data_IF_637474491745
#
_entry.id   IF_637474491745
#
_cell.length_a   1.000
_cell.length_b   1.000
_cell.length_c   1.000
_cell.angle_alpha   90.00
_cell.angle_beta   90.00
_cell.angle_gamma   90.00
#
_symmetry.space_group_name_H-M   'P 1'
#
loop_
_entity.id
_entity.type
_entity.pdbx_description
1 polymer ?
#
# COMPACT_ATOMS: atom_id res chain seq x y z
N UNK A 1 -8.91 -12.59 43.68
CA UNK A 1 -7.47 -13.31 42.74
C UNK A 1 -7.56 -12.71 41.68
N UNK A 2 -6.50 -12.18 41.63
CA UNK A 2 -6.13 -11.28 39.96
C UNK A 2 -5.33 -12.22 39.37
N UNK A 3 -5.61 -13.72 38.26
CA UNK A 3 -4.81 -14.37 37.52
C UNK A 3 -3.65 -13.53 36.91
N UNK A 4 -2.69 -14.13 36.29
CA UNK A 4 -1.87 -13.59 35.40
C UNK A 4 -2.56 -12.86 34.31
N UNK A 5 -2.23 -12.28 33.96
CA UNK A 5 -2.59 -10.91 32.45
C UNK A 5 -3.06 -11.90 31.52
N UNK A 6 -4.51 -12.09 30.42
CA UNK A 6 -4.20 -12.93 29.63
C UNK A 6 -4.53 -11.97 27.90
N UNK A 7 -3.90 -12.77 26.91
CA UNK A 7 -3.84 -12.13 25.93
C UNK A 7 -4.71 -12.78 24.91
N UNK A 8 -6.43 -12.45 24.14
CA UNK A 8 -7.50 -13.60 23.57
C UNK A 8 -6.73 -12.54 22.19
N UNK A 9 -6.97 -11.95 21.49
CA UNK A 9 -6.09 -11.56 20.10
C UNK A 9 -5.89 -10.20 20.25
N UNK A 10 -4.66 -10.22 18.90
CA UNK A 10 -4.36 -8.40 18.87
C UNK A 10 -5.09 -8.54 17.49
N UNK A 11 -5.43 -6.85 17.03
CA UNK A 11 -5.89 -6.39 15.86
C UNK A 11 -5.35 -5.19 15.39
N UNK A 12 -4.30 -5.20 14.21
CA UNK A 12 -4.21 -5.99 13.39
C UNK A 12 -3.32 -6.69 13.72
N UNK A 13 -3.05 -8.17 13.46
CA UNK A 13 -2.03 -8.84 13.32
C UNK A 13 -0.82 -8.70 12.57
N UNK A 14 -0.91 -7.12 11.86
CA UNK A 14 0.08 -7.30 11.19
C UNK A 14 0.20 -5.44 10.93
N UNK A 15 1.86 -4.49 11.13
CA UNK A 15 1.95 -3.31 11.57
C UNK A 15 3.55 -3.38 11.10
N UNK A 16 3.62 -1.83 10.81
CA UNK A 16 4.64 -1.07 10.79
C UNK A 16 5.60 -0.78 11.85
N UNK A 17 6.41 -0.55 12.15
CA UNK A 17 7.07 -0.05 13.12
C UNK A 17 6.18 1.47 13.17
N UNK A 18 5.83 1.97 14.85
CA UNK A 18 5.04 3.51 14.71
C UNK A 18 3.35 3.02 14.97
N UNK A 19 3.48 1.93 13.92
CA UNK A 19 2.14 1.71 13.84
C UNK A 19 1.58 0.95 15.15
N UNK A 20 -0.03 0.91 15.56
CA UNK A 20 -0.68 0.46 16.58
C UNK A 20 -1.22 -0.56 16.66
N UNK A 21 -1.36 -1.34 18.08
CA UNK A 21 -2.24 -2.73 17.70
C UNK A 21 -3.13 -2.87 18.96
N UNK A 22 -4.33 -3.51 18.56
CA UNK A 22 -4.84 -3.28 19.99
C UNK A 22 -5.03 -4.86 20.39
N UNK A 23 -4.42 -4.62 21.66
CA UNK A 23 -4.58 -6.38 22.43
C UNK A 23 -5.81 -6.24 22.91
N UNK A 24 -6.45 -7.50 23.01
CA UNK A 24 -7.48 -7.63 23.85
C UNK A 24 -7.49 -8.85 24.92
N UNK A 25 -7.95 -8.96 25.93
CA UNK A 25 -7.99 -10.13 26.90
C UNK A 25 -8.32 -9.63 28.11
N UNK A 26 -7.32 -9.98 29.47
CA UNK A 26 -8.21 -10.20 30.72
C UNK A 26 -7.40 -9.62 31.49
N UNK A 27 -7.01 -9.27 32.88
CA UNK A 27 -6.24 -8.99 33.76
C UNK A 27 -5.00 -7.59 33.05
N UNK A 28 -4.99 -7.18 32.41
CA UNK A 28 -4.57 -6.39 31.01
C UNK A 28 -4.44 -4.87 32.58
N UNK A 29 -5.06 -4.46 33.24
CA UNK A 29 -4.58 -3.14 34.38
C UNK A 29 -4.04 -3.88 35.38
N UNK A 30 -2.48 -2.91 35.57
CA UNK A 30 -2.31 -3.02 36.84
C UNK A 30 -3.10 -2.46 37.92
N UNK A 31 -2.66 -3.35 39.51
CA UNK A 31 -3.43 -2.80 40.46
C UNK A 31 -3.66 -1.07 40.88
N UNK A 32 -1.83 -0.46 40.62
CA UNK A 32 -1.90 0.48 40.80
C UNK A 32 -1.82 1.60 39.73
N UNK A 33 -1.88 2.60 39.54
CA UNK A 33 -2.00 4.00 38.35
C UNK A 33 -0.69 3.85 37.85
N UNK A 34 0.10 2.60 37.69
CA UNK A 34 1.31 2.41 36.55
C UNK A 34 0.77 1.87 35.06
N UNK A 35 1.13 2.02 34.01
CA UNK A 35 1.01 1.64 32.95
C UNK A 35 1.60 0.07 32.74
N UNK A 36 1.14 -0.82 32.07
CA UNK A 36 1.12 -1.81 31.49
C UNK A 36 2.54 -2.01 31.37
N UNK A 37 3.59 -3.22 31.05
CA UNK A 37 4.22 -3.11 30.34
C UNK A 37 3.74 -4.10 28.80
N UNK A 38 4.36 -3.70 27.83
CA UNK A 38 4.28 -4.54 26.39
C UNK A 38 5.58 -4.67 25.53
N UNK A 39 5.80 -5.97 25.43
CA UNK A 39 6.82 -6.14 24.62
C UNK A 39 6.57 -7.06 23.57
N UNK A 40 7.60 -6.29 22.37
CA UNK A 40 7.67 -6.99 21.08
C UNK A 40 8.31 -8.01 20.83
N UNK A 41 8.69 -9.13 21.09
CA UNK A 41 9.95 -10.00 21.53
C UNK A 41 10.27 -9.50 22.53
N UNK A 42 11.92 -8.85 22.27
CA UNK A 42 12.78 -8.44 23.49
C UNK A 42 12.81 -6.67 22.97
N UNK A 43 11.85 -6.06 22.56
CA UNK A 43 11.72 -4.45 22.51
C UNK A 43 10.24 -3.97 23.42
N UNK A 44 10.52 -3.09 24.35
CA UNK A 44 9.49 -2.15 24.93
C UNK A 44 8.77 -1.57 23.72
N UNK A 45 7.12 -1.78 24.23
CA UNK A 45 6.36 -1.23 23.44
C UNK A 45 5.95 0.08 24.35
N UNK A 46 5.47 1.08 23.32
CA UNK A 46 4.64 2.15 24.05
C UNK A 46 3.48 1.25 24.30
N UNK A 47 2.76 1.99 25.33
CA UNK A 47 0.62 1.95 25.42
C UNK A 47 0.39 3.14 25.50
N UNK A 48 -0.38 3.48 24.35
CA UNK A 48 -1.65 4.55 24.03
C UNK A 48 -2.31 4.93 25.13
N UNK A 49 -3.29 3.21 25.12
CA UNK A 49 -4.52 3.21 25.64
C UNK A 49 -4.52 2.24 26.57
N UNK A 50 -4.45 2.15 27.91
CA UNK A 50 -4.73 1.09 28.87
C UNK A 50 -5.96 0.48 29.77
N UNK A 51 -6.89 -0.05 29.22
CA UNK A 51 -7.68 -0.21 30.39
C UNK A 51 -7.73 -2.47 30.82
N UNK A 52 -8.97 -2.41 31.50
CA UNK A 52 -9.33 -4.19 32.07
C UNK A 52 -9.16 -5.02 31.10
N UNK A 53 -9.75 -5.15 29.90
CA UNK A 53 -10.04 -5.70 28.91
C UNK A 53 -9.14 -5.41 27.33
N UNK A 54 -8.48 -4.05 27.48
CA UNK A 54 -7.52 -3.85 26.31
C UNK A 54 -6.55 -3.04 26.38
N UNK A 55 -5.76 -3.21 25.47
CA UNK A 55 -4.66 -2.07 25.61
C UNK A 55 -4.12 -1.60 23.98
N UNK A 56 -3.70 -0.35 23.95
CA UNK A 56 -3.71 0.03 22.46
C UNK A 56 -1.94 0.31 22.83
N UNK A 57 -1.28 -0.18 21.92
CA UNK A 57 -0.07 -0.61 21.95
C UNK A 57 0.85 -0.12 20.84
N UNK A 58 1.89 1.12 20.86
CA UNK A 58 2.57 1.01 19.76
C UNK A 58 3.55 0.14 19.51
N UNK A 59 3.78 0.01 18.21
CA UNK A 59 5.04 -1.26 17.42
C UNK A 59 6.02 -0.14 17.52
N UNK A 60 7.40 -0.50 18.06
CA UNK A 60 8.24 -0.10 18.67
C UNK A 60 9.47 -0.10 17.50
N UNK A 61 10.16 1.20 17.47
CA UNK A 61 11.11 0.53 16.09
C UNK A 61 12.14 0.12 16.41
N UNK A 62 13.03 -1.09 15.40
CA UNK A 62 13.51 -1.87 15.75
C UNK A 62 13.05 -3.41 16.12
N UNK A 63 11.64 -3.33 16.64
CA UNK A 63 10.77 -4.79 16.35
C UNK A 63 10.90 -5.22 15.11
N UNK A 64 10.84 -6.82 15.53
CA UNK A 64 10.84 -7.80 14.40
C UNK A 64 9.52 -8.66 14.74
N UNK A 65 9.28 -9.81 13.72
CA UNK A 65 7.79 -10.41 13.96
C UNK A 65 8.05 -11.27 15.10
N UNK A 66 7.03 -11.52 15.89
CA UNK A 66 7.14 -12.61 16.87
C UNK A 66 6.51 -12.05 17.94
N UNK A 67 6.67 -12.94 19.12
CA UNK A 67 5.43 -13.22 19.94
C UNK A 67 5.55 -11.49 21.39
N UNK A 68 4.37 -11.40 21.02
CA UNK A 68 3.80 -9.88 21.88
C UNK A 68 3.09 -10.67 23.27
N UNK A 69 3.96 -9.87 24.73
CA UNK A 69 3.26 -10.34 26.00
C UNK A 69 3.20 -9.00 26.71
N UNK A 70 2.34 -8.99 27.47
CA UNK A 70 1.86 -7.83 28.24
C UNK A 70 2.56 -8.35 30.01
N UNK A 71 2.85 -7.54 30.41
CA UNK A 71 3.16 -7.98 31.91
C UNK A 71 2.79 -6.73 33.00
N UNK A 72 1.61 -7.52 33.80
CA UNK A 72 1.07 -6.34 34.60
C UNK A 72 1.07 -7.47 36.38
N UNK A 73 1.43 -6.44 37.55
CA UNK A 73 1.41 -6.94 38.95
C UNK A 73 3.09 -7.99 38.59
N UNK A 74 4.27 -8.12 38.18
CA UNK A 74 4.83 -8.79 38.17
C UNK A 74 4.47 -10.48 37.33
N UNK A 75 3.37 -10.30 36.45
CA UNK A 75 2.72 -11.89 36.45
C UNK A 75 2.85 -11.51 34.55
N UNK A 76 3.68 -12.27 33.59
CA UNK A 76 3.41 -12.03 31.86
C UNK A 76 2.09 -12.81 31.57
N UNK A 77 1.80 -12.41 30.46
CA UNK A 77 0.73 -13.09 29.61
C UNK A 77 0.93 -14.54 28.77
N UNK A 78 0.32 -14.92 28.57
CA UNK A 78 0.02 -15.63 27.14
C UNK A 78 1.07 -15.27 25.89
N UNK A 79 1.44 -15.69 25.38
CA UNK A 79 2.51 -14.88 24.04
C UNK A 79 1.42 -14.75 22.90
N UNK A 80 1.04 -13.88 22.21
CA UNK A 80 0.72 -13.99 20.58
C UNK A 80 1.36 -13.32 19.14
N UNK A 81 1.67 -14.04 18.70
CA UNK A 81 2.01 -13.90 17.00
C UNK A 81 1.94 -11.48 16.88
N UNK A 82 2.95 -11.45 16.35
CA UNK A 82 2.18 -10.41 15.56
C UNK A 82 3.24 -10.18 14.34
N UNK A 83 3.34 -9.56 13.21
CA UNK A 83 4.05 -9.86 12.22
C UNK A 83 4.25 -8.06 11.57
N UNK A 84 5.42 -8.20 11.67
CA UNK A 84 6.31 -6.20 11.84
C UNK A 84 7.25 -6.41 10.44
N UNK A 85 6.78 -5.23 9.69
CA UNK A 85 7.10 -5.13 8.47
C UNK A 85 8.85 -4.40 8.82
N UNK A 86 9.69 -4.91 8.24
CA UNK A 86 11.48 -4.29 7.45
C UNK A 86 11.72 -3.42 6.80
N UNK A 87 12.30 -2.07 7.38
CA UNK A 87 12.43 -1.56 6.41
C UNK A 87 13.55 -2.15 5.31
N UNK A 88 13.60 -2.03 3.97
CA UNK A 88 14.06 -1.97 3.09
C UNK A 88 15.08 -1.22 2.58
N UNK A 89 14.12 0.09 2.21
CA UNK A 89 15.19 1.02 1.60
C UNK A 89 14.40 2.22 2.38
N UNK A 90 15.18 3.55 2.65
CA UNK A 90 14.50 4.69 3.60
C UNK A 90 15.44 6.07 2.78
N UNK A 91 14.93 7.14 2.74
CA UNK A 91 15.07 8.49 2.39
C UNK A 91 14.68 8.29 0.65
N UNK A 92 13.50 7.27 0.54
CA UNK A 92 12.70 7.18 -1.15
C UNK A 92 11.39 8.00 -0.82
N UNK A 93 11.06 9.02 -1.72
CA UNK A 93 9.86 9.94 -1.51
C UNK A 93 8.77 8.88 -2.43
N UNK A 94 8.44 7.47 -2.71
CA UNK A 94 6.91 6.94 -2.78
C UNK A 94 5.74 7.75 -2.76
N UNK A 95 5.14 8.21 -3.98
CA UNK A 95 3.93 8.60 -4.51
C UNK A 95 3.08 7.77 -4.67
N UNK A 96 3.07 6.79 -5.13
CA UNK A 96 2.45 5.23 -5.56
C UNK A 96 2.69 4.04 -5.33
N UNK A 97 1.82 3.19 -5.46
CA UNK A 97 2.36 1.58 -5.34
C UNK A 97 4.01 1.62 -5.73
N UNK A 98 4.41 0.66 -5.24
CA UNK A 98 5.66 0.22 -5.87
C UNK A 98 5.62 -0.51 -7.10
N UNK A 99 6.29 -0.89 -7.92
CA UNK A 99 6.38 -2.66 -8.96
C UNK A 99 6.97 -3.30 -8.05
N UNK A 100 6.42 -4.57 -8.51
CA UNK A 100 7.27 -5.78 -7.95
C UNK A 100 7.87 -6.66 -9.39
N UNK A 101 8.53 -7.02 -9.94
CA UNK A 101 8.91 -8.18 -11.15
C UNK A 101 9.02 -9.57 -10.67
N UNK A 102 8.54 -10.26 -11.64
CA UNK A 102 8.92 -11.66 -11.45
C UNK A 102 9.86 -12.43 -10.68
N UNK A 103 10.91 -11.71 -10.76
CA UNK A 103 12.09 -12.17 -9.89
C UNK A 103 11.69 -11.58 -8.50
N UNK A 104 11.38 -10.96 -8.18
CA UNK A 104 11.04 -10.22 -6.84
C UNK A 104 11.51 -8.55 -6.56
N UNK A 105 12.33 -8.47 -7.61
CA UNK A 105 12.75 -6.49 -7.79
C UNK A 105 11.83 -5.93 -7.27
N UNK A 106 11.74 -5.01 -6.24
CA UNK A 106 11.34 -3.86 -6.26
C UNK A 106 11.82 -2.06 -6.74
N UNK A 107 10.65 -2.02 -7.93
CA UNK A 107 10.62 -0.79 -8.05
C UNK A 107 9.93 0.50 -7.46
N UNK A 108 10.75 1.48 -7.02
CA UNK A 108 10.29 2.32 -6.18
C UNK A 108 10.56 4.17 -6.78
N UNK A 109 9.31 4.78 -7.09
CA UNK A 109 9.32 5.71 -7.44
C UNK A 109 10.33 7.48 -6.41
N UNK A 110 11.02 7.85 -6.83
CA UNK A 110 11.58 9.18 -6.42
C UNK A 110 11.25 10.44 -6.87
N UNK A 111 10.20 10.98 -6.30
CA UNK A 111 9.47 12.14 -6.74
C UNK A 111 9.46 13.25 -5.92
N UNK A 112 10.13 14.41 -6.79
CA UNK A 112 10.48 15.86 -6.07
C UNK A 112 9.28 16.86 -5.80
N UNK A 113 9.24 17.89 -5.56
CA UNK A 113 8.21 18.57 -5.68
C UNK A 113 7.81 18.89 -7.91
N UNK A 114 6.66 19.15 -8.06
CA UNK A 114 6.30 19.60 -9.17
C UNK A 114 7.06 20.19 -10.72
N UNK A 115 7.75 19.80 -11.19
CA UNK A 115 9.40 20.48 -12.23
C UNK A 115 10.06 20.69 -11.08
N UNK A 116 10.17 19.95 -10.32
CA UNK A 116 11.55 19.37 -9.47
C UNK A 116 12.73 18.27 -10.62
N UNK A 117 13.62 18.57 -11.17
CA UNK A 117 14.77 17.57 -11.18
C UNK A 117 15.04 16.97 -10.56
N UNK A 118 15.11 15.46 -10.24
CA UNK A 118 16.16 14.64 -8.91
C UNK A 118 16.71 13.57 -9.69
N UNK A 119 17.94 13.58 -8.96
CA UNK A 119 19.40 12.83 -9.83
C UNK A 119 18.54 11.20 -10.18
N UNK A 120 17.77 10.15 -9.37
CA UNK A 120 17.46 9.27 -9.51
C UNK A 120 15.69 9.86 -9.39
N UNK A 121 14.99 9.30 -10.32
CA UNK A 121 13.63 9.40 -10.36
C UNK A 121 12.82 7.54 -10.23
N UNK A 122 13.89 6.64 -10.20
CA UNK A 122 13.13 5.48 -9.77
C UNK A 122 14.54 4.61 -9.85
N UNK A 123 14.22 4.16 -8.60
CA UNK A 123 15.06 3.20 -7.77
C UNK A 123 14.89 1.63 -8.26
N UNK A 124 15.72 0.76 -8.15
CA UNK A 124 15.39 -0.52 -8.00
C UNK A 124 15.98 -1.30 -6.84
N UNK A 125 15.44 -2.37 -6.42
CA UNK A 125 15.74 -3.02 -4.75
C UNK A 125 15.76 -4.56 -4.94
N UNK A 126 16.62 -5.11 -5.04
CA UNK A 126 16.92 -6.91 -5.39
C UNK A 126 16.44 -7.05 -4.08
N UNK A 127 16.29 -8.39 -4.55
CA UNK A 127 15.67 -9.51 -3.32
C UNK A 127 17.08 -9.62 -2.33
N UNK A 128 18.50 -9.65 -1.97
CA UNK A 128 18.81 -8.60 -1.09
C UNK A 128 19.01 -7.73 -0.62
N UNK A 129 17.82 -6.62 -0.84
CA UNK A 129 18.07 -5.42 -0.47
C UNK A 129 19.15 -4.11 -0.53
N UNK A 130 19.91 -4.48 -1.79
CA UNK A 130 20.31 -3.50 -2.41
C UNK A 130 19.88 -2.56 -3.33
N UNK A 131 19.85 -1.04 -3.00
CA UNK A 131 19.18 -0.33 -3.74
C UNK A 131 19.60 0.41 -4.73
N UNK A 132 19.44 0.67 -5.84
CA UNK A 132 20.66 0.95 -7.20
C UNK A 132 19.23 1.67 -7.85
N UNK A 133 20.44 2.70 -8.48
CA UNK A 133 19.87 3.67 -9.60
C UNK A 133 19.29 2.83 -10.52
N UNK A 134 17.52 3.20 -11.10
CA UNK A 134 17.24 2.42 -11.83
C UNK A 134 16.76 3.38 -13.12
N UNK A 135 16.36 4.40 -13.08
CA UNK A 135 16.21 5.44 -13.87
C UNK A 135 16.38 6.65 -13.54
N UNK A 136 17.47 8.12 -14.22
CA UNK A 136 17.43 9.33 -14.19
C UNK A 136 16.55 9.79 -15.50
N UNK A 137 16.82 11.14 -14.79
CA UNK A 137 16.23 11.84 -15.50
C UNK A 137 14.63 12.49 -15.90
N UNK A 138 13.81 11.42 -15.12
CA UNK A 138 12.75 11.21 -15.78
C UNK A 138 11.87 12.39 -14.28
N UNK A 139 10.83 13.39 -14.97
CA UNK A 139 10.84 14.15 -14.26
C UNK A 139 9.22 13.98 -13.52
N UNK A 140 8.88 13.70 -12.51
CA UNK A 140 7.69 13.44 -11.54
C UNK A 140 6.97 12.49 -11.75
N UNK A 141 7.68 11.02 -11.86
CA UNK A 141 7.41 9.94 -11.84
C UNK A 141 6.09 9.72 -10.54
N UNK A 142 5.30 8.70 -11.36
CA UNK A 142 4.11 8.84 -10.40
C UNK A 142 3.92 7.54 -10.43
N UNK A 143 2.51 6.14 -11.08
CA UNK A 143 2.20 5.67 -11.07
C UNK A 143 3.13 4.76 -11.90
N UNK A 144 3.07 3.46 -11.65
CA UNK A 144 4.42 2.35 -12.08
C UNK A 144 3.42 1.15 -12.72
N UNK A 145 3.89 0.16 -13.77
CA UNK A 145 3.01 -1.25 -14.04
C UNK A 145 3.81 -1.33 -14.79
N UNK A 146 4.00 -2.64 -14.49
CA UNK A 146 4.67 -4.06 -15.55
C UNK A 146 3.79 -4.12 -16.59
N UNK A 147 3.72 -4.08 -18.12
CA UNK A 147 3.02 -4.22 -19.23
C UNK A 147 3.56 -6.25 -19.31
N UNK A 148 2.95 -6.78 -20.62
CA UNK A 148 2.70 -7.80 -20.61
C UNK A 148 4.60 -8.25 -21.56
N UNK A 149 4.91 -7.05 -22.02
CA UNK A 149 5.91 -7.32 -22.62
C UNK A 149 7.05 -7.40 -21.96
N UNK A 150 7.01 -7.38 -20.09
CA UNK A 150 8.48 -7.12 -19.90
C UNK A 150 8.96 -5.87 -19.46
N UNK A 151 8.38 -4.80 -19.65
CA UNK A 151 8.56 -3.03 -19.75
C UNK A 151 7.88 -2.58 -18.88
N UNK A 152 8.84 -1.90 -18.08
CA UNK A 152 7.76 -1.36 -16.88
C UNK A 152 6.96 0.22 -17.38
N UNK A 153 6.12 0.70 -17.12
CA UNK A 153 5.40 1.89 -17.60
C UNK A 153 5.43 2.79 -16.60
N UNK A 154 5.99 4.10 -16.86
CA UNK A 154 5.90 4.98 -15.89
C UNK A 154 5.02 6.26 -16.50
N UNK A 155 3.77 6.73 -15.63
CA UNK A 155 3.45 7.79 -15.04
C UNK A 155 3.94 9.32 -15.19
N UNK A 156 4.27 10.52 -15.76
CA UNK A 156 4.55 11.32 -15.18
C UNK A 156 3.48 12.66 -14.89
N UNK A 157 3.53 13.04 -13.81
CA UNK A 157 1.94 14.06 -13.55
C UNK A 157 2.91 15.24 -13.59
N UNK A 158 4.08 15.66 -14.63
CA UNK A 158 4.60 16.83 -15.11
C UNK A 158 4.50 17.07 -16.27
N UNK A 159 4.23 16.48 -17.32
CA UNK A 159 3.93 16.78 -18.61
C UNK A 159 2.55 16.05 -18.99
N UNK A 160 2.18 14.94 -18.17
CA UNK A 160 1.24 14.22 -18.81
C UNK A 160 1.35 12.59 -19.43
N UNK A 161 2.69 12.84 -19.55
CA UNK A 161 3.05 11.54 -20.67
C UNK A 161 3.11 10.28 -19.90
N UNK A 162 3.08 8.97 -20.37
CA UNK A 162 3.34 7.82 -19.78
C UNK A 162 4.95 7.30 -20.90
N UNK A 163 5.69 6.89 -20.09
CA UNK A 163 6.95 6.39 -20.55
C UNK A 163 7.10 4.90 -20.28
N UNK A 164 7.83 4.44 -21.23
CA UNK A 164 8.48 2.67 -21.22
C UNK A 164 10.03 2.75 -21.12
N UNK A 165 9.64 2.16 -19.99
CA UNK A 165 11.08 1.88 -19.20
C UNK A 165 11.44 0.36 -20.20
N UNK A 166 12.66 0.21 -20.12
CA UNK A 166 13.04 -1.52 -20.89
C UNK A 166 13.68 -1.79 -19.39
N UNK A 167 14.11 -3.12 -19.23
CA UNK A 167 14.58 -3.64 -18.28
C UNK A 167 16.15 -3.61 -18.26
N UNK A 168 17.08 -2.58 -19.00
CA UNK A 168 17.75 -1.81 -19.00
C UNK A 168 17.90 -0.58 -18.49
N UNK A 169 16.92 0.10 -18.17
CA UNK A 169 16.24 1.23 -17.79
C UNK A 169 16.65 2.10 -18.92
N UNK A 170 16.28 2.17 -20.15
CA UNK A 170 16.32 3.03 -21.29
C UNK A 170 14.37 3.38 -21.45
N UNK A 171 14.17 4.35 -21.41
CA UNK A 171 13.38 5.61 -21.00
C UNK A 171 12.70 5.91 -22.99
N UNK A 172 11.60 5.70 -22.89
CA UNK A 172 11.01 5.96 -24.05
C UNK A 172 9.54 6.62 -24.09
N UNK A 173 8.83 7.80 -24.79
CA UNK A 173 7.90 8.17 -24.62
C UNK A 173 7.17 7.03 -25.08
N UNK A 174 5.88 7.25 -24.32
CA UNK A 174 4.85 5.81 -24.94
C UNK A 174 3.31 5.92 -25.55
N UNK A 175 2.95 7.20 -24.91
CA UNK A 175 1.65 8.10 -25.16
C UNK A 175 1.82 9.03 -24.16
N UNK A 176 1.17 10.37 -24.84
CA UNK A 176 1.38 11.67 -24.54
C UNK A 176 -0.08 12.25 -24.24
N UNK A 177 -0.53 13.45 -23.42
CA UNK A 177 -1.57 14.53 -23.62
C UNK A 177 -2.93 13.87 -22.44
N UNK A 178 -2.23 13.35 -21.62
CA UNK A 178 -2.83 12.78 -19.99
C UNK A 178 -3.21 14.21 -18.99
N UNK A 179 -2.96 15.17 -19.44
CA UNK A 179 -3.09 16.23 -18.31
C UNK A 179 -2.13 15.75 -17.42
N UNK A 180 -2.87 15.60 -15.92
CA UNK A 180 -2.56 15.12 -15.26
C UNK A 180 -1.80 13.77 -14.28
N UNK A 181 -1.45 13.10 -15.02
CA UNK A 181 -1.13 11.43 -15.59
C UNK A 181 -0.48 10.80 -13.79
N UNK A 182 -1.27 9.96 -13.69
CA UNK A 182 -1.00 9.54 -12.06
C UNK A 182 -0.83 8.54 -11.84
N UNK A 183 -2.24 7.49 -11.45
CA UNK A 183 -2.06 6.18 -11.34
C UNK A 183 -2.69 5.25 -13.07
N UNK A 184 -1.36 4.13 -13.18
CA UNK A 184 -1.62 3.43 -14.26
C UNK A 184 -1.84 2.12 -13.73
N UNK A 185 -3.11 1.35 -14.58
CA UNK A 185 -2.78 -0.32 -14.78
C UNK A 185 -3.09 -1.10 -16.34
N UNK A 186 -2.93 -2.02 -16.44
CA UNK A 186 -2.92 -3.03 -17.50
C UNK A 186 -4.43 -4.03 -17.09
N UNK A 187 -5.00 -4.12 -18.34
CA UNK A 187 -5.90 -4.94 -18.23
C UNK A 187 -5.17 -6.25 -18.99
N UNK A 188 -6.12 -7.25 -18.85
CA UNK A 188 -5.53 -8.51 -19.44
C UNK A 188 -5.32 -8.92 -20.49
N UNK A 189 -5.99 -8.15 -21.70
CA UNK A 189 -5.77 -7.87 -22.91
C UNK A 189 -4.50 -6.93 -23.25
N UNK A 190 -3.89 -6.16 -22.69
CA UNK A 190 -2.86 -5.33 -22.44
C UNK A 190 -2.77 -4.02 -22.86
N UNK A 191 -4.32 -3.49 -22.81
CA UNK A 191 -4.68 -1.88 -22.79
C UNK A 191 -4.44 -1.59 -22.03
N UNK A 192 -3.52 -0.33 -21.73
CA UNK A 192 -3.18 0.58 -20.51
C UNK A 192 -4.05 1.70 -19.90
N UNK A 193 -4.60 2.09 -18.82
CA UNK A 193 -5.39 2.73 -18.14
C UNK A 193 -4.72 3.80 -17.53
N UNK A 194 -5.03 5.20 -17.67
CA UNK A 194 -4.45 6.52 -17.07
C UNK A 194 -5.30 6.60 -16.33
N UNK A 195 -5.21 7.27 -15.16
CA UNK A 195 -5.96 8.25 -14.18
C UNK A 195 -5.39 9.66 -13.97
N UNK A 196 -5.94 10.95 -14.53
CA UNK A 196 -5.67 12.12 -14.90
C UNK A 196 -6.53 12.77 -13.46
N UNK A 197 -5.72 13.33 -12.45
CA UNK A 197 -6.43 14.07 -11.59
C UNK A 197 -7.67 14.49 -11.66
N UNK A 198 -7.55 15.62 -13.10
CA UNK A 198 -9.23 15.82 -13.14
C UNK A 198 -10.36 15.26 -12.76
N UNK A 199 -10.07 14.06 -12.73
CA UNK A 199 -11.02 12.55 -13.11
C UNK A 199 -11.39 12.41 -14.07
N UNK A 200 -10.64 11.99 -15.04
CA UNK A 200 -10.46 11.41 -16.45
C UNK A 200 -9.95 9.83 -16.04
N UNK A 201 -10.07 9.19 -16.74
CA UNK A 201 -9.55 7.49 -16.87
C UNK A 201 -9.44 7.28 -18.20
N UNK A 202 -8.34 7.60 -19.03
CA UNK A 202 -7.71 7.13 -20.25
C UNK A 202 -7.71 5.72 -20.82
N UNK A 203 -8.22 5.51 -21.70
CA UNK A 203 -7.94 3.48 -21.86
C UNK A 203 -7.12 4.14 -23.06
N UNK A 204 -5.89 3.76 -22.90
CA UNK A 204 -4.43 3.65 -24.41
C UNK A 204 -4.55 2.15 -25.04
N UNK A 205 -5.23 1.92 -26.04
CA UNK A 205 -5.20 0.70 -26.74
C UNK A 205 -4.05 -0.09 -27.19
N UNK A 206 -3.81 -1.27 -27.46
CA UNK A 206 -2.55 -1.56 -27.98
C UNK A 206 -1.49 -1.21 -29.34
N UNK A 207 -2.69 -0.10 -30.14
CA UNK A 207 -2.30 0.51 -31.14
C UNK A 207 -2.15 1.84 -30.95
N UNK A 208 -2.20 2.03 -29.36
CA UNK A 208 -1.47 3.45 -28.88
C UNK A 208 -2.48 4.88 -29.11
N UNK A 209 -3.69 3.95 -29.51
CA UNK A 209 -5.11 5.01 -29.50
C UNK A 209 -5.51 5.34 -28.35
N UNK A 210 -5.57 6.86 -28.03
CA UNK A 210 -5.83 7.07 -26.25
C UNK A 210 -7.53 7.73 -26.56
N UNK A 211 -8.33 7.10 -25.53
CA UNK A 211 -10.14 7.23 -25.56
C UNK A 211 -10.36 7.31 -23.79
N UNK A 212 -10.93 8.93 -23.66
CA UNK A 212 -12.07 8.69 -22.16
C UNK A 212 -12.47 7.37 -21.78
N UNK A 213 -12.38 6.95 -21.36
CA UNK A 213 -12.75 5.73 -20.59
C UNK A 213 -13.88 5.74 -19.72
N UNK A 214 -14.21 6.69 -18.69
CA UNK A 214 -14.49 6.82 -18.05
C UNK A 214 -13.97 8.49 -17.14
N UNK A 215 -15.42 9.10 -16.45
CA UNK A 215 -15.27 9.90 -15.65
C UNK A 215 -15.53 10.05 -13.79
N UNK A 216 -14.89 10.34 -13.41
CA UNK A 216 -15.00 9.89 -12.02
C UNK A 216 -14.68 11.43 -11.34
N UNK A 217 -14.87 11.63 -9.82
CA UNK A 217 -14.94 12.97 -8.73
C UNK A 217 -13.47 13.19 -9.04
N UNK A 218 -13.25 14.30 -9.39
CA UNK A 218 -11.41 14.75 -9.10
C UNK A 218 -10.72 14.45 -8.06
N UNK A 219 -9.31 13.89 -7.68
CA UNK A 219 -8.66 14.01 -6.76
C UNK A 219 -8.02 15.10 -6.48
N UNK A 220 -7.76 15.27 -5.41
CA UNK A 220 -6.69 16.20 -4.51
C UNK A 220 -5.33 15.99 -4.97
N UNK A 221 -5.16 14.51 -5.19
CA UNK A 221 -3.63 13.87 -4.95
C UNK A 221 -3.65 13.17 -6.39
N UNK A 222 -2.69 11.38 -6.01
CA UNK A 222 -3.09 10.80 -7.46
C UNK A 222 -4.23 10.18 -7.19
N UNK A 223 -4.62 9.71 -8.54
CA UNK A 223 -5.48 8.56 -8.22
C UNK A 223 -4.75 7.29 -8.41
N UNK A 224 -4.82 6.21 -7.93
CA UNK A 224 -4.33 4.94 -8.30
C UNK A 224 -5.26 3.51 -8.64
N UNK A 225 -5.11 2.36 -9.67
CA UNK A 225 -5.58 2.27 -10.36
C UNK A 225 -5.26 0.35 -9.94
N UNK A 226 -6.37 -0.35 -10.08
CA UNK A 226 -6.01 -1.93 -10.61
C UNK A 226 -6.81 -2.70 -11.16
N UNK A 227 -6.70 -3.87 -11.92
CA UNK A 227 -7.50 -4.28 -12.61
C UNK A 227 -7.92 -5.61 -11.35
N UNK A 228 -9.08 -6.59 -11.69
CA UNK A 228 -9.13 -7.34 -10.80
C UNK A 228 -9.82 -8.49 -12.17
N UNK A 229 -9.73 -9.63 -11.53
CA UNK A 229 -10.40 -10.95 -12.80
C UNK A 229 -11.70 -11.04 -13.24
N UNK A 230 -12.59 -10.14 -12.75
CA UNK A 230 -14.06 -9.52 -13.37
C UNK A 230 -14.18 -8.86 -14.14
N UNK A 231 -12.28 -8.34 -14.74
CA UNK A 231 -12.73 -6.88 -15.61
C UNK A 231 -13.09 -6.16 -15.59
N UNK A 232 -13.23 -5.43 -14.30
CA UNK A 232 -13.58 -4.63 -13.83
C UNK A 232 -12.30 -3.83 -13.41
N UNK A 233 -12.13 -2.27 -13.36
CA UNK A 233 -11.22 -1.23 -12.99
C UNK A 233 -11.73 -0.80 -11.44
N UNK A 234 -10.72 -1.04 -10.54
CA UNK A 234 -10.76 -0.12 -9.20
C UNK A 234 -10.29 1.23 -9.07
N UNK A 235 -10.88 2.35 -8.76
CA UNK A 235 -10.60 3.44 -8.52
C UNK A 235 -9.87 3.99 -7.52
N UNK A 236 -8.84 4.70 -6.49
CA UNK A 236 -8.94 5.25 -5.62
C UNK A 236 -8.38 6.47 -5.80
N UNK A 237 -8.68 7.89 -4.85
CA UNK A 237 -8.19 8.64 -4.93
C UNK A 237 -8.68 9.94 -4.40
N UNK A 238 -7.78 10.53 -3.10
CA UNK A 238 -8.42 11.28 -1.83
C UNK A 238 -8.88 12.34 -2.59
N UNK A 239 -10.44 13.09 -2.02
CA UNK A 239 -10.67 13.93 -2.48
C UNK A 239 -10.65 15.20 -1.15
N UNK A 240 -11.80 16.24 -1.31
CA UNK A 240 -11.85 16.88 0.26
C UNK A 240 -12.71 16.24 1.23
N UNK A 241 -13.43 15.43 0.79
CA UNK A 241 -14.40 14.36 1.70
C UNK A 241 -13.47 13.79 3.13
N UNK A 242 -13.89 13.62 3.87
CA UNK A 242 -13.51 12.61 4.87
C UNK A 242 -13.80 11.14 4.80
N UNK A 243 -14.67 10.54 4.06
CA UNK A 243 -15.39 9.34 3.23
C UNK A 243 -14.96 9.23 2.00
N UNK A 244 -13.78 8.98 1.89
CA UNK A 244 -13.75 8.87 0.22
C UNK A 244 -14.11 7.17 -0.23
N UNK A 245 -14.32 7.57 -1.34
CA UNK A 245 -14.62 6.13 -2.01
C UNK A 245 -13.72 4.94 -2.94
N UNK A 246 -13.62 4.10 -2.79
CA UNK A 246 -13.29 3.11 -3.80
C UNK A 246 -14.52 3.16 -4.99
N UNK A 247 -14.07 3.44 -6.00
CA UNK A 247 -14.77 3.40 -7.26
C UNK A 247 -14.70 2.05 -7.76
N UNK A 248 -15.72 1.40 -8.71
CA UNK A 248 -15.04 0.15 -9.81
C UNK A 248 -15.69 0.76 -10.96
N UNK A 249 -15.53 0.37 -12.35
CA UNK A 249 -15.73 1.08 -13.65
C UNK A 249 -15.68 -0.22 -14.29
N UNK A 250 -16.58 -0.71 -14.83
CA UNK A 250 -17.16 -2.06 -15.87
C UNK A 250 -16.55 -1.80 -16.98
N UNK A 251 -16.52 -3.04 -17.93
CA UNK A 251 -15.34 -2.78 -19.03
C UNK A 251 -15.93 -1.97 -20.29
N UNK A 252 -17.59 -1.49 -19.64
CA UNK A 252 -17.91 -0.90 -20.42
C UNK A 252 -17.83 1.20 -20.52
N UNK A 253 -17.06 1.15 -19.33
CA UNK A 253 -17.09 2.83 -18.69
C UNK A 253 -17.83 3.50 -17.71
N UNK A 254 -18.85 2.68 -17.24
CA UNK A 254 -20.18 2.68 -16.06
C UNK A 254 -19.17 2.26 -14.79
N UNK A 255 -19.31 3.80 -14.31
CA UNK A 255 -18.87 3.92 -12.69
C UNK A 255 -19.68 3.74 -11.67
N UNK A 256 -19.63 3.06 -11.03
CA UNK A 256 -20.04 3.14 -9.58
C UNK A 256 -19.06 2.70 -7.91
N UNK A 257 -19.71 3.10 -7.38
CA UNK A 257 -19.06 2.99 -5.94
C UNK A 257 -18.69 1.17 -5.26
N UNK A 258 -18.02 1.09 -5.19
CA UNK A 258 -17.93 -0.04 -4.65
C UNK A 258 -17.71 -0.09 -3.33
N UNK A 259 -16.99 0.96 -2.33
CA UNK A 259 -17.14 1.30 -1.19
C UNK A 259 -17.07 2.33 -0.98
N UNK A 260 -17.18 2.92 -0.03
CA UNK A 260 -17.29 4.15 0.62
C UNK A 260 -17.21 4.01 2.24
N UNK A 261 -16.02 5.23 3.07
CA UNK A 261 -15.82 5.39 3.93
C UNK A 261 -14.18 5.11 4.79
N UNK A 262 -13.66 5.11 3.47
CA UNK A 262 -12.04 5.73 3.84
C UNK A 262 -11.66 7.10 3.83
N UNK A 263 -10.81 7.20 4.76
CA UNK A 263 -9.56 8.47 4.81
C UNK A 263 -8.78 8.53 3.90
N UNK A 264 -8.52 9.45 2.90
CA UNK A 264 -7.51 9.49 2.07
C UNK A 264 -7.15 7.94 1.25
N UNK A 265 -7.48 7.57 0.57
CA UNK A 265 -7.49 6.36 0.02
C UNK A 265 -6.28 6.23 -1.45
N UNK A 266 -5.25 5.55 -1.42
CA UNK A 266 -4.30 5.89 -2.05
C UNK A 266 -4.03 4.39 -2.79
N UNK A 267 -2.72 4.13 -2.84
CA UNK A 267 -1.71 2.95 -3.21
C UNK A 267 -3.47 1.65 -3.26
N UNK A 268 -3.77 0.67 -4.13
CA UNK A 268 -4.47 -0.56 -4.15
C UNK A 268 -4.25 -1.97 -4.56
N UNK A 269 -4.15 -3.08 -4.12
CA UNK A 269 -3.41 -3.92 -4.84
C UNK A 269 -4.73 -5.39 -4.36
N UNK A 270 -5.25 -6.05 -5.32
CA UNK A 270 -5.72 -7.35 -4.81
C UNK A 270 -4.80 -8.36 -4.74
N UNK A 271 -5.56 -9.77 -3.85
CA UNK A 271 -4.88 -10.88 -3.52
C UNK A 271 -6.25 -12.03 -4.70
N UNK A 272 -5.45 -12.80 -4.72
CA UNK A 272 -5.61 -13.95 -5.53
C UNK A 272 -7.35 -14.36 -5.08
N UNK A 273 -7.42 -14.06 -3.97
CA UNK A 273 -9.14 -14.39 -3.65
C UNK A 273 -10.20 -13.08 -3.79
N UNK A 274 -9.82 -12.13 -4.18
CA UNK A 274 -10.09 -11.16 -4.84
C UNK A 274 -10.42 -9.99 -3.81
N UNK A 275 -9.79 -10.07 -2.25
CA UNK A 275 -9.82 -9.55 -1.45
C UNK A 275 -8.99 -7.99 -2.02
N UNK A 276 -9.96 -6.98 -1.75
CA UNK A 276 -8.71 -5.15 -2.06
C UNK A 276 -8.27 -5.07 -0.82
N UNK A 277 -6.79 -4.67 -1.69
CA UNK A 277 -6.33 -4.22 -0.09
C UNK A 277 -5.83 -2.50 -0.40
N UNK A 278 -6.24 -1.59 0.43
CA UNK A 278 -5.81 0.02 -0.08
C UNK A 278 -5.23 0.57 1.38
N UNK A 279 -4.36 1.11 0.84
CA UNK A 279 -3.84 2.13 1.52
C UNK A 279 -4.55 3.44 2.46
N UNK A 280 -4.80 3.42 3.41
CA UNK A 280 -6.16 4.74 3.87
C UNK A 280 -6.08 4.07 5.42
N UNK A 281 -7.23 5.21 6.31
CA UNK A 281 -7.66 4.95 7.25
C UNK A 281 -8.80 4.46 6.97
N UNK A 282 -9.42 3.73 8.01
CA UNK A 282 -10.49 3.32 8.74
C UNK A 282 -10.96 3.82 9.71
N UNK A 283 -12.31 4.31 10.45
CA UNK A 283 -12.45 4.47 11.45
C UNK A 283 -11.32 5.47 12.13
N UNK A 284 -10.26 6.14 11.46
CA UNK A 284 -9.52 6.63 12.14
C UNK A 284 -8.47 6.52 12.23
N UNK A 285 -7.97 5.03 11.87
CA UNK A 285 -6.63 4.19 11.90
C UNK A 285 -6.44 3.89 10.98
N UNK A 286 -5.56 4.21 10.72
CA UNK A 286 -4.09 4.18 9.45
C UNK A 286 -3.61 3.38 9.12
N UNK A 287 -3.48 2.60 7.92
CA UNK A 287 -2.41 1.59 7.54
C UNK A 287 -3.34 0.94 5.97
N UNK A 288 -3.26 -0.56 5.86
CA UNK A 288 -3.37 -0.91 4.93
C UNK A 288 -5.27 -1.89 5.62
N UNK A 289 -5.97 -1.19 5.00
CA UNK A 289 -7.72 -1.55 5.12
C UNK A 289 -8.18 -2.83 3.89
N UNK A 290 -8.62 -3.89 4.31
CA UNK A 290 -8.77 -4.97 3.12
C UNK A 290 -10.26 -4.95 3.04
N UNK A 291 -10.79 -4.85 2.01
CA UNK A 291 -11.82 -5.11 1.79
C UNK A 291 -12.44 -6.07 1.09
N UNK A 292 -13.67 -6.74 1.38
CA UNK A 292 -13.59 -8.30 0.43
C UNK A 292 -14.65 -8.13 -0.18
N UNK A 293 -15.17 -9.58 -1.00
CA UNK A 293 -15.32 -9.14 -2.35
C UNK A 293 -17.23 -8.66 -2.12
N UNK A 294 -17.57 -8.83 -0.29
CA UNK A 294 -19.03 -8.80 0.10
C UNK A 294 -18.82 -7.24 0.54
N UNK A 295 -18.36 -6.13 0.28
CA UNK A 295 -17.57 -4.92 0.30
C UNK A 295 -17.40 -4.96 2.18
N UNK A 296 -17.06 -5.95 3.07
CA UNK A 296 -16.82 -5.58 4.19
C UNK A 296 -15.28 -5.35 4.15
N UNK A 297 -15.03 -4.27 5.15
CA UNK A 297 -13.83 -3.42 5.60
C UNK A 297 -13.32 -4.07 6.88
N UNK A 298 -11.61 -4.08 7.46
CA UNK A 298 -11.06 -4.28 8.58
C UNK A 298 -9.70 -3.50 8.31
N UNK A 299 -8.85 -3.28 9.25
CA UNK A 299 -7.60 -2.83 9.01
C UNK A 299 -6.84 -3.85 9.24
N UNK A 300 -5.58 -4.25 8.29
CA UNK A 300 -5.06 -5.67 8.05
C UNK A 300 -3.54 -5.24 8.30
N UNK A 301 -3.34 -4.01 8.26
CA UNK A 301 -2.23 -3.63 8.39
C UNK A 301 -1.81 -2.31 8.96
N UNK A 302 -1.68 -2.34 10.45
CA UNK A 302 -1.16 -0.83 11.06
C UNK A 302 -0.30 0.00 10.72
N UNK A 303 -0.38 0.90 10.35
CA UNK A 303 1.00 1.53 9.53
C UNK A 303 0.58 3.49 9.43
N UNK A 304 1.59 4.18 9.59
CA UNK A 304 1.67 5.93 9.00
C UNK A 304 1.85 5.70 7.84
N UNK A 305 1.84 7.05 6.99
CA UNK A 305 2.64 7.17 6.01
C UNK A 305 2.16 6.05 4.86
N UNK A 306 1.47 5.44 5.09
CA UNK A 306 1.32 4.71 3.64
C UNK A 306 0.82 5.27 2.27
N UNK A 307 1.18 5.00 1.06
CA UNK A 307 0.77 5.58 -0.31
C UNK A 307 0.71 4.35 -0.62
N UNK A 308 1.19 3.67 -0.80
CA UNK A 308 1.29 2.00 -1.51
C UNK A 308 1.16 0.98 -1.19
N UNK A 309 0.86 0.19 -1.82
CA UNK A 309 1.12 -1.51 -1.64
C UNK A 309 1.83 -2.33 -2.90
N UNK A 310 2.44 -3.37 -2.87
CA UNK A 310 2.31 -4.55 -3.99
C UNK A 310 3.02 -5.57 -3.31
N UNK A 311 1.93 -6.75 -3.62
CA UNK A 311 2.36 -7.82 -3.71
C UNK A 311 3.73 -8.68 -4.36
N UNK A 312 4.27 -9.32 -3.75
CA UNK A 312 5.93 -10.28 -4.26
C UNK A 312 5.72 -11.67 -3.86
N UNK A 313 6.44 -12.34 -4.73
CA UNK A 313 6.54 -13.29 -4.29
C UNK A 313 6.91 -14.24 -3.12
N UNK A 314 6.70 -15.50 -2.70
CA UNK A 314 6.39 -15.85 -1.80
C UNK A 314 5.29 -15.74 -0.42
N UNK A 315 4.24 -15.09 -0.83
CA UNK A 315 3.14 -14.33 -0.13
C UNK A 315 4.13 -13.00 0.63
N UNK A 316 4.67 -12.46 0.12
CA UNK A 316 5.53 -11.10 1.00
C UNK A 316 4.84 -9.76 0.35
N UNK A 317 4.28 -8.81 1.25
CA UNK A 317 3.77 -7.67 0.74
C UNK A 317 5.18 -6.66 0.55
N UNK A 318 5.15 -5.57 -0.21
CA UNK A 318 5.78 -4.53 -0.36
C UNK A 318 5.17 -3.61 -0.13
N UNK A 319 5.31 -2.39 1.17
CA UNK A 319 4.66 -1.23 1.55
C UNK A 319 5.53 -0.34 1.28
N UNK A 320 5.12 0.84 0.64
CA UNK A 320 5.42 2.15 0.58
C UNK A 320 4.98 3.08 1.55
N UNK A 321 5.53 4.09 1.83
CA UNK A 321 5.40 5.18 2.79
C UNK A 321 6.24 6.33 2.14
N UNK A 322 5.79 7.59 2.73
CA UNK A 322 6.20 9.01 2.10
C UNK A 322 7.51 9.10 2.41
N UNK A 323 8.21 8.13 2.90
CA UNK A 323 10.16 8.15 3.27
C UNK A 323 10.57 6.88 2.75
N UNK A 324 10.26 6.09 2.51
CA UNK A 324 10.98 4.63 1.99
C UNK A 324 10.11 3.06 1.74
N UNK A 325 10.48 2.36 1.49
CA UNK A 325 9.78 0.82 0.91
C UNK A 325 9.90 -0.23 2.42
N UNK A 326 9.10 -0.39 2.74
CA UNK A 326 9.26 -1.70 3.99
C UNK A 326 8.71 -3.19 3.14
N UNK A 327 9.50 -4.29 3.58
CA UNK A 327 8.74 -5.59 4.01
C UNK A 327 8.08 -6.05 4.05
N UNK A 328 7.25 -7.26 3.82
CA UNK A 328 6.30 -7.73 5.58
C UNK A 328 6.02 -9.04 4.75
N UNK A 329 6.55 -10.37 5.54
CA UNK A 329 5.92 -11.72 5.21
C UNK A 329 4.79 -11.68 5.83
N UNK A 330 3.91 -11.43 4.35
CA UNK A 330 1.64 -11.18 4.92
C UNK A 330 1.78 -13.03 5.06
N UNK A 331 2.02 -13.41 3.96
CA UNK A 331 1.72 -15.12 3.48
C UNK A 331 0.55 -14.86 2.84
N UNK A 332 -0.07 -13.68 2.49
CA UNK A 332 -1.17 -13.22 1.31
C UNK A 332 -0.34 -13.32 0.08
N UNK A 333 -1.06 -13.93 -0.90
CA UNK A 333 -0.61 -14.21 -2.23
C UNK A 333 -0.85 -13.47 -3.05
N UNK A 334 -0.46 -12.38 -3.53
CA UNK A 334 -1.07 -11.41 -4.47
C UNK A 334 -1.40 -11.49 -5.98
N UNK A 335 -2.80 -10.98 -6.02
CA UNK A 335 -2.82 -11.24 -7.73
C UNK A 335 -1.86 -10.66 -8.61
N UNK A 336 -1.02 -11.97 -9.63
CA UNK A 336 0.14 -10.76 -10.72
C UNK A 336 -0.71 -10.60 -11.46
N UNK A 337 -0.61 -9.34 -12.32
CA UNK A 337 -0.94 -9.51 -13.66
C UNK A 337 -0.20 -9.90 -14.74
N UNK A 338 0.49 -10.47 -14.73
CA UNK A 338 1.53 -10.82 -15.77
C UNK A 338 1.97 -12.48 -15.42
N UNK A 339 0.85 -12.99 -16.33
CA UNK A 339 1.14 -14.37 -17.03
C UNK A 339 2.31 -14.86 -16.50
N UNK A 340 2.80 -16.07 -15.16
CA UNK A 340 4.08 -16.64 -15.44
C UNK A 340 4.24 -16.96 -17.64
N UNK A 341 5.25 -16.54 -18.18
CA UNK A 341 5.72 -17.39 -18.76
C UNK A 341 5.94 -18.69 -19.26
#
# INVERSE_FOLDING_TARGET
MNGAPQIDSIEPMCALPGGEVRISGSGLRPRELRRPEVRFGDVDGSVVVGSEQFIVARVPEGASSGNVVVATNGHRSNPREVRVAVPVAENLHPVANPAVDAEGNIYATFSGSRGQTVPVAIFRIDASYDVQPFVSEMMNPTGMAFGHDGNLYVSSRYDGTVYRVSPNGNVTSYAEGMGVATGIAFDGEGNLYVGDRSGTIFKIGRDRQIFVFAMIEPSVSAFHLAFYNDGNLYVTGPTTSSFDAVYQVDPHGHVEVFYRGLGRPQGLAFDVQGNLYVAASLHGRRGIVKITPDREASLAVSGQNLVGLAFGPGGTAVLATTSGVLSLAWGIQGRTLIPSI
#
